data_IF_306268970979
#
_entry.id   IF_306268970979
#
_cell.length_a   1.000
_cell.length_b   1.000
_cell.length_c   1.000
_cell.angle_alpha   90.00
_cell.angle_beta   90.00
_cell.angle_gamma   90.00
#
_symmetry.space_group_name_H-M   'P 1'
#
loop_
_entity.id
_entity.type
_entity.pdbx_description
1 polymer ?
#
# COMPACT_ATOMS: atom_id res chain seq x y z
N UNK A 1 15.28 -9.05 -11.77
CA UNK A 1 16.42 -8.54 -10.84
C UNK A 1 16.99 -7.12 -11.41
N UNK A 2 16.33 -6.08 -11.53
CA UNK A 2 16.28 -4.46 -11.82
C UNK A 2 15.40 -3.98 -10.36
N UNK A 3 14.52 -4.60 -9.84
CA UNK A 3 13.48 -3.75 -8.69
C UNK A 3 14.37 -3.11 -7.87
N UNK A 4 15.82 -4.20 -7.22
CA UNK A 4 16.35 -3.71 -6.40
C UNK A 4 16.91 -1.87 -6.42
N UNK A 5 17.12 -1.33 -7.48
CA UNK A 5 17.60 -0.16 -7.57
C UNK A 5 16.41 0.99 -6.93
N UNK A 6 15.70 0.43 -7.83
CA UNK A 6 14.01 1.47 -7.45
C UNK A 6 13.59 1.39 -6.24
N UNK A 7 13.22 -0.09 -5.92
CA UNK A 7 12.98 -0.23 -4.42
C UNK A 7 14.23 0.83 -3.35
N UNK A 8 15.34 0.62 -3.46
CA UNK A 8 16.04 1.27 -1.95
C UNK A 8 16.19 2.63 -2.67
N UNK A 9 15.70 3.33 -4.13
CA UNK A 9 15.59 5.01 -3.52
C UNK A 9 14.44 5.03 -3.10
N UNK A 10 13.11 4.33 -3.43
CA UNK A 10 12.27 4.71 -2.42
C UNK A 10 12.52 4.58 -0.66
N UNK A 11 12.87 3.47 -0.29
CA UNK A 11 12.91 3.34 0.72
C UNK A 11 14.51 4.78 1.11
N UNK A 12 15.32 5.19 0.23
CA UNK A 12 15.82 6.28 0.78
C UNK A 12 14.99 7.64 0.66
N UNK A 13 14.06 7.69 -0.07
CA UNK A 13 13.45 9.05 -0.14
C UNK A 13 12.08 9.24 1.07
N UNK A 14 11.53 7.53 1.50
CA UNK A 14 10.97 7.91 2.40
C UNK A 14 11.26 7.89 4.08
N UNK A 15 12.83 7.58 3.93
CA UNK A 15 13.44 8.08 5.33
C UNK A 15 14.05 9.21 5.28
N UNK A 16 14.29 10.09 4.33
CA UNK A 16 14.60 11.48 4.06
C UNK A 16 13.16 12.49 4.00
N UNK A 17 11.98 11.60 3.60
CA UNK A 17 10.44 12.75 3.82
C UNK A 17 10.76 12.41 5.53
N UNK A 18 10.56 11.50 6.07
CA UNK A 18 10.40 11.20 7.48
C UNK A 18 11.61 11.85 8.41
N UNK A 19 12.38 12.38 7.99
CA UNK A 19 13.37 13.38 8.34
C UNK A 19 13.08 14.69 8.46
N UNK A 20 12.16 15.29 7.22
CA UNK A 20 11.64 16.58 7.15
C UNK A 20 10.50 16.61 8.21
N UNK A 21 9.31 15.49 8.41
CA UNK A 21 8.28 15.61 8.87
C UNK A 21 8.86 15.83 10.66
N UNK A 22 10.27 15.37 10.89
CA UNK A 22 10.38 15.22 12.29
C UNK A 22 11.31 16.26 11.99
N UNK A 23 11.54 17.33 11.47
CA UNK A 23 12.70 18.50 11.62
C UNK A 23 11.08 19.88 12.24
N UNK A 24 11.26 20.51 13.42
CA UNK A 24 10.97 21.45 13.85
C UNK A 24 10.69 22.69 13.23
N UNK A 25 12.05 22.55 11.72
CA UNK A 25 12.49 23.77 10.89
C UNK A 25 11.92 24.01 10.03
N UNK A 26 10.79 22.45 9.44
CA UNK A 26 10.21 22.63 8.32
C UNK A 26 8.92 23.54 8.21
N UNK A 27 8.65 24.12 7.40
CA UNK A 27 7.45 25.04 7.37
C UNK A 27 6.47 24.17 7.08
N UNK A 28 5.43 24.82 7.70
CA UNK A 28 4.01 24.11 7.95
C UNK A 28 3.82 23.81 6.73
N UNK A 29 4.06 25.02 5.69
CA UNK A 29 3.23 24.85 4.38
C UNK A 29 3.41 23.91 3.57
N UNK A 30 5.41 23.19 3.78
CA UNK A 30 5.56 21.95 3.29
C UNK A 30 5.39 20.87 3.52
N UNK A 31 4.94 20.64 4.94
CA UNK A 31 4.49 19.51 5.85
C UNK A 31 3.42 18.80 5.32
N UNK A 32 1.86 19.21 4.57
CA UNK A 32 1.68 19.14 3.95
C UNK A 32 1.47 18.06 2.53
N UNK A 33 2.67 18.82 1.79
CA UNK A 33 3.05 18.47 0.91
C UNK A 33 3.69 17.27 0.86
N UNK A 34 4.58 17.50 2.01
CA UNK A 34 5.94 16.18 2.07
C UNK A 34 5.15 14.81 3.22
N UNK A 35 3.52 15.36 3.69
CA UNK A 35 3.41 13.99 3.92
C UNK A 35 2.38 12.92 3.14
N UNK A 36 1.88 13.77 1.68
CA UNK A 36 1.43 13.01 0.86
C UNK A 36 2.50 12.54 0.30
N UNK A 37 3.24 13.02 -0.54
CA UNK A 37 4.56 12.39 -0.92
C UNK A 37 4.72 11.33 -0.08
N UNK A 38 5.10 11.21 1.43
CA UNK A 38 5.59 9.90 1.89
C UNK A 38 4.31 9.04 1.60
N UNK A 39 3.07 9.69 2.10
CA UNK A 39 2.26 7.98 1.76
C UNK A 39 2.42 7.57 0.35
N UNK A 40 2.50 8.41 0.01
CA UNK A 40 2.77 7.74 -2.06
C UNK A 40 3.81 6.77 -1.98
N UNK A 41 4.99 7.24 -1.31
CA UNK A 41 6.35 6.53 -1.39
C UNK A 41 5.93 5.54 -1.08
N UNK A 42 5.30 5.24 0.62
CA UNK A 42 4.58 3.98 0.88
C UNK A 42 4.23 3.29 0.10
N UNK A 43 2.73 3.45 -0.23
CA UNK A 43 1.86 2.90 -1.47
C UNK A 43 2.64 1.94 -2.24
N UNK A 44 3.29 3.14 -2.93
CA UNK A 44 4.47 2.06 -3.97
C UNK A 44 4.97 1.15 -3.35
N UNK A 45 5.51 1.52 -2.83
CA UNK A 45 6.73 0.30 -1.48
C UNK A 45 6.04 -1.18 -0.99
N UNK A 46 4.61 -0.68 -0.92
CA UNK A 46 3.93 -1.64 -0.62
C UNK A 46 2.88 -2.54 -1.86
N UNK A 47 3.11 -2.04 -2.81
CA UNK A 47 2.71 -2.55 -3.85
C UNK A 47 3.94 -3.31 -4.70
N UNK A 48 5.00 -2.70 -4.80
CA UNK A 48 6.14 -3.40 -5.21
C UNK A 48 6.59 -4.35 -4.19
N UNK A 49 6.11 -4.55 -2.78
CA UNK A 49 6.46 -5.49 -2.24
C UNK A 49 5.34 -7.08 -2.14
N UNK A 50 4.88 -6.69 -2.88
CA UNK A 50 3.84 -7.41 -3.40
C UNK A 50 2.48 -7.40 -3.26
N UNK A 51 1.97 -6.43 -2.78
CA UNK A 51 0.26 -5.67 -2.58
C UNK A 51 -0.53 -6.72 -1.31
N UNK A 52 -1.43 -6.70 -1.20
CA UNK A 52 -2.31 -7.04 -0.52
C UNK A 52 -2.90 -8.38 -0.61
N UNK A 53 -1.88 -9.69 -0.50
CA UNK A 53 -2.49 -11.17 -0.50
C UNK A 53 -4.14 -10.91 -0.65
N UNK A 54 -4.81 -10.67 0.12
CA UNK A 54 -6.11 -10.30 0.70
C UNK A 54 -6.95 -9.82 0.00
N UNK A 55 -6.73 -8.78 -1.04
CA UNK A 55 -7.58 -8.56 -2.57
C UNK A 55 -7.32 -8.97 -3.75
N UNK A 56 -6.44 -9.73 -4.17
CA UNK A 56 -6.38 -10.67 -4.88
C UNK A 56 -7.31 -12.05 -4.74
N UNK A 57 -8.21 -11.80 -3.88
CA UNK A 57 -8.97 -13.09 -3.34
C UNK A 57 -10.63 -12.45 -3.79
N UNK A 58 -10.55 -11.87 -4.66
CA UNK A 58 -11.74 -11.47 -5.24
C UNK A 58 -12.34 -11.79 -7.12
N UNK A 59 -11.61 -12.62 -6.89
CA UNK A 59 -11.24 -13.39 -8.45
C UNK A 59 -12.10 -14.80 -8.46
N UNK A 60 -12.56 -15.49 -7.88
CA UNK A 60 -13.46 -16.53 -7.33
C UNK A 60 -14.69 -16.81 -7.06
N UNK A 61 -15.45 -15.57 -7.45
CA UNK A 61 -17.19 -15.46 -7.63
C UNK A 61 -17.77 -15.51 -8.35
N UNK A 62 -17.69 -17.56 -8.54
CA UNK A 62 -19.63 -17.50 -8.90
C UNK A 62 -19.56 -19.28 -9.24
N UNK A 63 -19.28 -20.48 -8.02
CA UNK A 63 -19.97 -21.20 -8.49
C UNK A 63 -21.18 -21.46 -7.53
N UNK A 64 -22.29 -20.96 -7.70
CA UNK A 64 -23.44 -21.15 -6.51
C UNK A 64 -24.00 -22.70 -7.24
N UNK A 65 -23.53 -23.78 -6.20
CA UNK A 65 -24.02 -24.95 -6.18
C UNK A 65 -25.88 -25.03 -5.87
N UNK A 66 -26.34 -25.21 -6.83
CA UNK A 66 -27.61 -25.27 -6.93
C UNK A 66 -28.32 -26.70 -5.85
N UNK A 67 -27.98 -27.21 -4.86
CA UNK A 67 -28.50 -28.26 -3.86
C UNK A 67 -28.55 -28.32 -2.55
N UNK A 68 -29.16 -27.62 -2.29
CA UNK A 68 -29.56 -28.66 -0.75
C UNK A 68 -31.05 -28.01 -0.09
N UNK A 69 -31.58 -29.22 -1.43
CA UNK A 69 -32.94 -29.50 -0.67
C UNK A 69 -33.57 -29.69 0.56
N UNK A 70 -34.67 -29.91 1.09
CA UNK A 70 -35.23 -30.62 2.52
C UNK A 70 -34.26 -30.25 3.98
N UNK A 71 -35.82 -29.81 4.76
CA UNK A 71 -37.29 -29.84 4.87
C UNK A 71 -37.77 -28.88 6.03
N UNK A 72 -38.56 -28.59 5.49
CA UNK A 72 -39.87 -27.92 6.62
C UNK A 72 -40.11 -28.78 7.29
N UNK A 73 -39.94 -28.61 8.48
CA UNK A 73 -40.83 -29.70 9.68
C UNK A 73 -40.36 -28.29 11.16
#
# INVERSE_FOLDING_TARGET
>A
MMDGSLEDELRYVRDQLKNYLDDPETPATAISNIAVRYVQVCEKLHDMAGGDDLLDLEDDSTEVNEDAGASIV
#
